data_IF_566275249595
#
_entry.id   IF_566275249595
#
_cell.length_a   1.000
_cell.length_b   1.000
_cell.length_c   1.000
_cell.angle_alpha   90.00
_cell.angle_beta   90.00
_cell.angle_gamma   90.00
#
_symmetry.space_group_name_H-M   'P 1'
#
loop_
_entity.id
_entity.type
_entity.pdbx_description
1 polymer ?
#
# COMPACT_ATOMS: atom_id res chain seq x y z
N UNK A 1 2.98 -5.01 17.51
CA UNK A 1 2.51 -6.70 17.43
C UNK A 1 1.25 -6.58 17.04
N UNK A 2 0.19 -5.59 18.09
CA UNK A 2 -1.65 -5.15 17.49
C UNK A 2 -1.74 -5.01 16.18
N UNK A 3 -1.07 -4.70 15.58
CA UNK A 3 -1.38 -4.52 14.13
C UNK A 3 -1.13 -5.87 13.31
N UNK A 4 -0.27 -6.87 13.84
CA UNK A 4 0.05 -7.95 13.22
C UNK A 4 -1.10 -8.83 13.59
N UNK A 5 -1.61 -8.66 14.86
CA UNK A 5 -2.57 -9.84 15.27
C UNK A 5 -3.78 -9.61 14.57
N UNK A 6 -4.21 -8.30 14.27
CA UNK A 6 -5.61 -7.33 13.67
C UNK A 6 -5.04 -8.21 12.51
N UNK A 7 -4.22 -7.51 11.62
CA UNK A 7 -3.74 -8.06 10.32
C UNK A 7 -3.87 -9.53 10.03
N UNK A 8 -3.34 -10.19 10.76
CA UNK A 8 -4.04 -11.86 11.26
C UNK A 8 -5.27 -12.51 11.36
N UNK A 9 -6.05 -11.67 11.94
CA UNK A 9 -7.22 -12.32 12.42
C UNK A 9 -8.52 -11.62 11.48
N UNK A 10 -8.15 -10.70 10.32
CA UNK A 10 -9.14 -10.11 9.23
C UNK A 10 -8.58 -10.83 8.07
N UNK A 11 -6.99 -11.07 7.72
CA UNK A 11 -6.95 -12.32 6.89
C UNK A 11 -7.58 -14.02 7.22
N UNK A 12 -7.52 -14.48 8.35
CA UNK A 12 -7.39 -15.62 8.54
C UNK A 12 -9.42 -15.08 8.60
N UNK A 13 -10.25 -14.91 8.95
CA UNK A 13 -11.87 -14.53 8.66
C UNK A 13 -12.18 -14.20 7.03
N UNK A 14 -11.21 -13.43 6.01
CA UNK A 14 -11.70 -13.52 4.43
C UNK A 14 -11.31 -14.99 4.40
N UNK A 15 -10.16 -15.66 4.72
CA UNK A 15 -9.85 -17.53 4.12
C UNK A 15 -10.89 -18.06 4.72
N UNK A 16 -11.41 -17.77 5.91
CA UNK A 16 -12.66 -19.19 6.30
C UNK A 16 -13.95 -18.39 5.46
N UNK A 17 -13.87 -17.06 5.04
CA UNK A 17 -15.36 -16.87 4.36
C UNK A 17 -15.06 -17.32 3.08
N UNK A 18 -14.01 -17.25 2.41
CA UNK A 18 -13.92 -17.50 0.47
C UNK A 18 -13.36 -19.05 0.81
N UNK A 19 -13.21 -19.60 1.65
CA UNK A 19 -12.92 -21.35 1.78
C UNK A 19 -11.32 -21.38 1.66
N UNK A 20 -10.49 -20.31 1.77
CA UNK A 20 -9.32 -20.61 1.05
C UNK A 20 -8.28 -21.27 2.40
N UNK A 21 -7.74 -22.19 1.95
CA UNK A 21 -7.11 -23.14 2.74
C UNK A 21 -5.30 -22.66 2.95
N UNK A 22 -5.16 -22.19 4.07
CA UNK A 22 -3.67 -21.38 4.53
C UNK A 22 -2.44 -22.51 4.40
N UNK A 23 -1.97 -22.17 2.99
CA UNK A 23 -0.32 -22.95 2.97
C UNK A 23 0.51 -22.27 3.87
N UNK A 24 1.45 -22.85 4.41
CA UNK A 24 2.11 -23.07 5.64
C UNK A 24 3.53 -21.69 4.79
N UNK A 25 3.81 -21.97 3.49
CA UNK A 25 5.10 -21.09 3.17
C UNK A 25 3.96 -19.43 2.47
N UNK A 26 2.81 -19.90 2.09
CA UNK A 26 2.35 -18.29 2.25
C UNK A 26 2.10 -17.10 3.33
N UNK A 27 1.99 -18.01 4.57
CA UNK A 27 2.24 -18.06 5.56
C UNK A 27 3.23 -17.06 6.01
N UNK A 28 4.47 -17.87 5.42
CA UNK A 28 5.77 -17.54 5.63
C UNK A 28 6.02 -15.56 5.38
N UNK A 29 5.76 -15.74 3.91
CA UNK A 29 5.81 -14.56 2.72
C UNK A 29 5.35 -13.06 3.65
N UNK A 30 3.93 -13.59 4.25
CA UNK A 30 3.28 -12.77 4.49
C UNK A 30 3.76 -12.42 6.36
N UNK A 31 4.34 -13.28 7.26
CA UNK A 31 5.29 -13.03 8.12
C UNK A 31 6.66 -11.46 8.10
N UNK A 32 6.88 -12.56 6.52
CA UNK A 32 8.63 -11.76 5.94
C UNK A 32 7.89 -9.86 5.64
N UNK A 33 6.37 -10.15 5.20
CA UNK A 33 6.34 -8.54 4.91
C UNK A 33 6.07 -8.26 6.22
N UNK A 34 5.18 -8.62 7.23
CA UNK A 34 4.91 -7.39 8.03
C UNK A 34 6.29 -7.16 8.86
N UNK A 35 7.41 -7.87 9.02
CA UNK A 35 8.43 -7.34 10.09
C UNK A 35 9.07 -7.05 9.07
N UNK A 36 9.04 -7.08 7.45
CA UNK A 36 9.51 -6.03 6.74
C UNK A 36 9.31 -4.34 7.62
N UNK A 37 8.48 -4.09 7.31
CA UNK A 37 7.09 -2.85 7.57
C UNK A 37 7.47 -2.49 9.34
N UNK A 38 7.52 -3.96 10.28
CA UNK A 38 8.01 -3.28 11.44
C UNK A 38 9.09 -2.90 11.99
N UNK A 39 9.98 -3.55 10.69
CA UNK A 39 11.44 -2.94 11.79
C UNK A 39 12.01 -1.55 10.65
N UNK A 40 11.20 -1.41 9.72
CA UNK A 40 11.27 0.21 8.94
C UNK A 40 10.67 1.41 9.87
N UNK A 41 9.38 1.21 10.04
CA UNK A 41 8.38 2.00 11.25
C UNK A 41 9.18 2.49 11.85
N UNK A 42 10.00 1.14 12.87
CA UNK A 42 10.46 1.43 14.12
C UNK A 42 11.45 2.14 14.08
N UNK A 43 12.27 2.30 13.07
CA UNK A 43 13.63 2.98 12.83
C UNK A 43 13.01 4.26 12.54
N UNK A 44 12.20 5.01 12.52
CA UNK A 44 11.32 6.12 11.93
C UNK A 44 10.54 6.94 13.04
N UNK A 45 9.75 6.56 13.87
CA UNK A 45 8.98 6.34 15.10
C UNK A 45 10.27 6.81 15.95
N UNK A 46 11.68 6.45 16.57
CA UNK A 46 12.39 7.46 17.60
C UNK A 46 12.84 8.90 16.65
N UNK A 47 12.91 9.29 15.59
CA UNK A 47 13.02 10.32 14.83
C UNK A 47 12.06 11.35 14.42
N UNK A 48 10.76 11.24 14.10
CA UNK A 48 9.60 11.57 14.02
C UNK A 48 8.39 11.83 14.35
N UNK A 49 8.77 11.06 15.58
CA UNK A 49 7.70 11.37 16.81
C UNK A 49 6.54 10.07 16.28
N UNK A 50 5.83 9.20 16.94
CA UNK A 50 4.73 8.22 17.23
C UNK A 50 3.59 8.88 16.06
N UNK A 51 2.90 9.83 16.72
CA UNK A 51 1.96 10.77 15.56
C UNK A 51 2.15 10.94 14.92
N UNK A 52 2.90 11.52 13.82
CA UNK A 52 3.37 11.79 12.61
C UNK A 52 3.80 10.58 11.97
N UNK A 53 4.34 9.38 12.61
CA UNK A 53 4.56 8.19 11.98
C UNK A 53 2.92 7.11 11.67
N UNK A 54 2.06 7.31 12.48
CA UNK A 54 0.98 6.65 12.90
C UNK A 54 0.55 6.16 11.73
N UNK A 55 -0.03 7.14 10.37
CA UNK A 55 -0.48 6.94 9.16
C UNK A 55 -0.14 6.17 8.18
N UNK A 56 1.19 6.28 8.53
CA UNK A 56 2.44 5.16 7.39
C UNK A 56 2.57 3.71 7.89
N UNK A 57 2.01 4.00 9.32
CA UNK A 57 2.43 2.58 9.83
C UNK A 57 1.41 1.70 9.82
N UNK A 58 -0.07 2.22 10.00
CA UNK A 58 -1.37 1.59 9.87
C UNK A 58 -1.46 1.34 8.39
N UNK A 59 -0.98 2.34 7.52
CA UNK A 59 -0.95 1.96 6.01
C UNK A 59 -0.17 0.68 5.32
N UNK A 60 1.29 0.76 6.09
CA UNK A 60 2.13 -0.30 5.69
C UNK A 60 1.26 -1.80 6.46
N UNK A 61 1.28 -1.85 7.30
CA UNK A 61 0.50 -2.87 8.05
C UNK A 61 -1.07 -3.32 7.19
N UNK A 62 -1.51 -2.55 6.83
CA UNK A 62 -2.71 -2.90 6.08
C UNK A 62 -2.71 -3.25 4.66
N UNK A 63 -1.72 -2.44 3.81
CA UNK A 63 -1.09 -3.07 2.76
C UNK A 63 -0.24 -4.45 2.65
N UNK A 64 0.43 -4.63 3.96
CA UNK A 64 1.02 -6.16 4.04
C UNK A 64 -0.25 -7.26 4.08
N UNK A 65 -0.96 -7.11 4.49
CA UNK A 65 -2.73 -8.16 4.67
C UNK A 65 -2.78 -7.77 3.13
N UNK A 66 -3.24 -6.94 2.77
CA UNK A 66 -3.96 -6.99 1.29
C UNK A 66 -3.04 -6.54 0.28
N UNK A 67 -1.66 -7.20 0.33
CA UNK A 67 -0.90 -7.77 -0.91
C UNK A 67 -0.51 -9.37 -0.76
N UNK A 68 -0.73 -9.56 0.38
CA UNK A 68 -0.68 -10.85 0.71
C UNK A 68 -1.90 -11.73 0.41
N UNK A 69 -3.25 -11.02 0.63
CA UNK A 69 -4.51 -11.46 -0.25
C UNK A 69 -4.26 -11.64 -1.77
N UNK A 70 -3.78 -10.65 -2.16
CA UNK A 70 -3.89 -9.93 -3.49
C UNK A 70 -2.62 -11.50 -4.53
N UNK A 71 -1.69 -11.42 -3.71
CA UNK A 71 -0.59 -12.47 -4.06
C UNK A 71 -1.20 -14.31 -4.12
N UNK A 72 -2.44 -14.45 -3.07
CA UNK A 72 -2.48 -15.70 -3.49
C UNK A 72 -3.63 -16.06 -4.08
N UNK A 73 -5.06 -14.61 -4.22
CA UNK A 73 -6.18 -15.21 -4.53
C UNK A 73 -6.67 -14.37 -5.79
N UNK A 74 -5.05 -13.11 -6.66
CA UNK A 74 -5.35 -12.28 -7.28
C UNK A 74 -6.69 -11.48 -6.83
N UNK A 75 -7.20 -11.18 -5.69
CA UNK A 75 -8.33 -10.38 -6.07
C UNK A 75 -8.49 -9.57 -4.36
N UNK A 76 -8.58 -8.12 -4.48
CA UNK A 76 -8.76 -7.05 -3.78
C UNK A 76 -10.15 -7.29 -2.90
N UNK A 77 -10.20 -7.90 -1.61
CA UNK A 77 -11.87 -8.17 -1.20
C UNK A 77 -12.46 -6.30 -1.08
N UNK A 78 -13.74 -6.11 -1.31
CA UNK A 78 -13.97 -4.75 -0.79
C UNK A 78 -13.84 -4.72 1.01
N UNK A 79 -13.89 -5.75 1.79
CA UNK A 79 -13.56 -5.50 3.46
C UNK A 79 -12.28 -5.21 3.36
N UNK A 80 -11.12 -5.37 2.98
CA UNK A 80 -9.71 -4.75 2.68
C UNK A 80 -9.63 -3.13 2.39
N UNK A 81 -10.50 -2.57 1.86
CA UNK A 81 -10.87 -1.13 1.20
C UNK A 81 -10.85 -0.23 2.39
N UNK A 82 -11.95 -0.77 3.64
CA UNK A 82 -12.78 -0.16 5.08
C UNK A 82 -11.93 0.22 5.14
N UNK A 83 -10.53 -0.88 5.83
CA UNK A 83 -9.59 -0.60 7.03
C UNK A 83 -8.48 0.65 6.38
N UNK A 84 -8.65 0.90 4.93
CA UNK A 84 -7.40 1.74 4.14
C UNK A 84 -8.45 3.34 5.20
N UNK A 85 -9.35 3.60 5.58
CA UNK A 85 -10.18 4.78 6.09
C UNK A 85 -9.45 5.42 7.15
N UNK A 86 -8.96 4.51 7.92
CA UNK A 86 -8.17 4.65 9.31
C UNK A 86 -6.83 5.09 8.77
N UNK A 87 -5.83 4.96 8.14
CA UNK A 87 -4.94 5.82 8.08
C UNK A 87 -4.99 6.72 7.16
N UNK A 88 -5.80 6.62 6.10
CA UNK A 88 -6.45 8.58 5.51
C UNK A 88 -6.68 9.15 6.12
N UNK A 89 -7.94 9.00 7.23
CA UNK A 89 -8.28 9.71 8.06
C UNK A 89 -6.79 10.56 9.11
N UNK A 90 -6.25 9.58 9.08
CA UNK A 90 -4.79 10.21 10.03
C UNK A 90 -3.93 11.07 9.39
N UNK A 91 -4.15 10.97 8.04
CA UNK A 91 -2.95 11.48 7.11
C UNK A 91 -3.95 12.84 7.21
N UNK A 92 -5.12 12.46 6.68
CA UNK A 92 -5.80 14.29 6.36
C UNK A 92 -5.41 15.23 7.97
N UNK A 93 -5.63 14.42 8.84
CA UNK A 93 -6.00 14.94 10.30
C UNK A 93 -4.48 15.72 10.53
N UNK A 94 -3.63 14.71 10.27
CA UNK A 94 -1.83 15.61 10.12
C UNK A 94 -1.87 16.70 9.27
N UNK A 95 -1.82 16.65 8.20
CA UNK A 95 -2.10 18.25 7.12
C UNK A 95 -3.13 18.74 7.65
N UNK A 96 -3.99 18.79 8.19
CA UNK A 96 -4.78 19.78 8.80
C UNK A 96 -4.45 20.46 9.78
N UNK A 97 -3.69 19.93 10.62
CA UNK A 97 -3.06 20.42 11.38
C UNK A 97 -1.39 21.01 11.51
N UNK A 98 -0.93 21.01 10.21
CA UNK A 98 -0.18 21.87 10.00
C UNK A 98 -0.82 23.10 9.23
N UNK A 99 -2.04 23.37 9.31
CA UNK A 99 -2.03 25.04 8.29
C UNK A 99 -3.33 24.58 7.58
N UNK A 100 -4.00 25.27 7.45
CA UNK A 100 -5.19 25.34 5.89
C UNK A 100 -4.30 25.37 4.69
N UNK A 101 -3.58 26.60 4.62
CA UNK A 101 -2.37 27.69 3.54
C UNK A 101 -1.84 25.94 3.08
N UNK A 102 -1.53 25.08 3.41
CA UNK A 102 -0.62 23.57 3.05
C UNK A 102 -1.65 23.17 3.12
N UNK A 103 -2.45 22.71 3.64
CA UNK A 103 -3.27 21.85 3.32
C UNK A 103 -3.95 21.48 1.75
N UNK A 104 -4.67 22.87 1.54
CA UNK A 104 -5.44 22.88 0.33
C UNK A 104 -4.99 22.45 -0.36
N UNK A 105 -3.37 23.32 -0.97
CA UNK A 105 -2.30 22.28 -2.40
C UNK A 105 -2.24 20.69 -2.49
N UNK A 106 -2.40 20.65 -1.18
CA UNK A 106 -1.90 18.99 -1.37
C UNK A 106 -3.45 18.35 -1.54
N UNK A 107 -4.19 18.39 -0.66
CA UNK A 107 -5.60 17.76 -1.29
C UNK A 107 -5.90 18.09 -2.42
N UNK A 108 -5.96 19.08 -3.08
CA UNK A 108 -5.93 19.39 -4.35
C UNK A 108 -5.36 18.03 -5.50
N UNK A 109 -3.82 18.08 -5.05
CA UNK A 109 -3.02 17.29 -5.93
C UNK A 109 -3.30 16.05 -5.59
N UNK A 110 -3.82 15.48 -4.61
CA UNK A 110 -4.22 14.19 -3.85
C UNK A 110 -5.54 13.87 -5.00
N UNK A 111 -6.69 14.52 -4.72
CA UNK A 111 -7.88 14.45 -5.71
C UNK A 111 -7.49 14.08 -6.90
N UNK A 112 -6.91 15.15 -7.81
CA UNK A 112 -6.10 14.74 -9.33
C UNK A 112 -5.56 13.30 -9.59
N UNK A 113 -4.80 13.07 -8.98
CA UNK A 113 -3.84 11.48 -8.44
C UNK A 113 -5.06 10.76 -8.48
N UNK A 114 -5.99 10.87 -7.77
CA UNK A 114 -6.62 10.14 -7.59
C UNK A 114 -7.55 9.69 -8.53
N UNK A 115 -8.42 10.71 -9.06
CA UNK A 115 -9.39 10.90 -10.76
C UNK A 115 -8.44 10.09 -11.72
N UNK A 116 -7.15 10.19 -11.57
CA UNK A 116 -6.21 10.05 -12.62
C UNK A 116 -5.85 8.58 -12.71
N UNK A 117 -5.89 7.62 -11.31
CA UNK A 117 -6.00 6.18 -11.19
C UNK A 117 -7.14 5.97 -11.60
N UNK A 118 -7.85 6.62 -11.16
CA UNK A 118 -9.93 6.27 -11.56
C UNK A 118 -9.82 5.95 -13.20
N UNK A 119 -9.62 6.94 -13.85
CA UNK A 119 -9.20 6.95 -15.47
C UNK A 119 -8.27 5.79 -15.71
N UNK A 120 -7.42 5.83 -15.62
CA UNK A 120 -6.30 4.68 -15.91
C UNK A 120 -7.00 3.15 -15.60
N UNK A 121 -7.53 3.02 -14.62
CA UNK A 121 -8.35 1.73 -14.14
C UNK A 121 -9.91 1.48 -15.56
N UNK A 122 -10.23 2.42 -15.68
CA UNK A 122 -11.72 2.33 -16.64
C UNK A 122 -11.19 2.51 -17.90
N UNK A 123 -9.72 3.02 -18.20
CA UNK A 123 -9.14 2.55 -19.45
C UNK A 123 -8.58 1.32 -19.42
N UNK A 124 -8.54 0.22 -18.41
CA UNK A 124 -7.90 -1.08 -18.72
C UNK A 124 -6.88 -1.61 -18.33
N UNK A 125 -5.72 -0.64 -17.67
CA UNK A 125 -4.49 -0.43 -17.35
C UNK A 125 -4.12 -1.21 -16.42
N UNK A 126 -5.05 -1.18 -15.68
CA UNK A 126 -5.12 -2.34 -14.18
C UNK A 126 -6.46 -2.60 -13.55
N UNK A 127 -6.57 -3.40 -12.21
CA UNK A 127 -7.82 -3.49 -12.01
C UNK A 127 -8.46 -2.21 -11.04
N UNK A 128 -9.69 -2.31 -11.09
CA UNK A 128 -10.61 -1.33 -10.10
C UNK A 128 -9.93 -1.50 -8.76
N UNK A 129 -9.88 -2.62 -8.09
CA UNK A 129 -9.30 -2.87 -6.69
C UNK A 129 -8.16 -2.49 -6.40
N UNK A 130 -6.90 -2.43 -7.79
CA UNK A 130 -5.62 -1.81 -7.68
C UNK A 130 -5.67 -0.44 -7.56
N UNK A 131 -6.41 0.34 -8.43
CA UNK A 131 -6.77 2.03 -8.39
C UNK A 131 -7.52 2.18 -7.20
N UNK A 132 -8.04 1.44 -6.40
CA UNK A 132 -8.70 1.94 -5.21
C UNK A 132 -7.27 1.95 -3.64
N UNK A 133 -6.76 1.15 -3.85
CA UNK A 133 -4.94 1.13 -2.92
C UNK A 133 -4.35 1.92 -3.63
N UNK A 134 -3.99 2.03 -4.79
CA UNK A 134 -3.34 3.26 -4.92
C UNK A 134 -3.93 4.79 -4.90
N UNK A 135 -4.86 4.65 -5.00
CA UNK A 135 -5.75 6.04 -4.82
C UNK A 135 -5.02 6.09 -2.67
N UNK A 136 -5.57 5.46 -1.94
CA UNK A 136 -5.61 4.92 -0.69
C UNK A 136 -4.10 5.60 -0.21
N UNK A 137 -3.25 5.02 -1.05
CA UNK A 137 -1.35 5.65 -0.88
C UNK A 137 -1.37 6.46 -1.43
N UNK A 138 -1.95 6.98 -2.39
CA UNK A 138 -1.55 8.56 -2.51
C UNK A 138 -2.23 9.50 -1.25
N UNK A 139 -3.47 9.55 -1.11
CA UNK A 139 -3.83 10.21 -0.07
C UNK A 139 -3.02 10.13 1.29
N UNK A 140 -2.54 9.03 1.66
CA UNK A 140 -1.59 8.67 2.81
C UNK A 140 -0.21 9.46 2.29
N UNK A 141 0.44 9.72 1.22
CA UNK A 141 1.83 10.61 1.34
C UNK A 141 1.36 11.95 1.04
N UNK A 142 -0.35 12.15 0.22
CA UNK A 142 -0.49 13.96 0.09
C UNK A 142 0.55 15.06 -0.39
N UNK A 143 1.45 14.04 -1.18
CA UNK A 143 2.28 14.83 -1.96
C UNK A 143 2.67 14.69 -3.48
N UNK A 144 2.71 15.21 -4.58
CA UNK A 144 2.57 15.00 -5.75
C UNK A 144 3.92 14.51 -6.38
N UNK A 145 4.79 14.86 -5.96
CA UNK A 145 6.13 14.35 -6.17
C UNK A 145 6.59 13.48 -5.83
N UNK A 146 5.94 12.53 -4.54
CA UNK A 146 5.96 11.70 -4.11
C UNK A 146 5.41 10.38 -4.59
N UNK A 147 3.80 11.23 -4.90
CA UNK A 147 3.15 9.90 -5.67
C UNK A 147 3.66 9.68 -7.12
N UNK A 148 4.59 10.79 -7.70
CA UNK A 148 4.88 10.08 -9.01
C UNK A 148 5.68 9.02 -9.03
N UNK A 149 6.50 9.46 -8.17
CA UNK A 149 7.94 8.66 -7.97
C UNK A 149 7.41 7.51 -7.69
N UNK A 150 6.22 7.12 -6.58
CA UNK A 150 5.94 5.81 -5.93
C UNK A 150 5.53 5.20 -7.00
N UNK A 151 4.59 5.74 -7.76
CA UNK A 151 3.85 5.25 -9.20
C UNK A 151 4.32 4.60 -10.28
N UNK A 152 5.69 5.38 -10.55
CA UNK A 152 6.45 4.63 -11.51
C UNK A 152 7.66 3.40 -10.91
N UNK A 153 7.78 3.73 -9.86
CA UNK A 153 8.41 2.29 -8.96
C UNK A 153 7.81 1.53 -8.76
N UNK A 154 6.81 1.47 -8.37
CA UNK A 154 5.44 0.41 -8.48
C UNK A 154 5.42 -0.35 -9.68
N UNK A 155 5.61 0.52 -10.92
CA UNK A 155 5.29 0.12 -12.61
C UNK A 155 6.63 -0.74 -12.93
N UNK A 156 7.64 -0.43 -12.45
CA UNK A 156 9.01 -0.97 -12.56
C UNK A 156 9.02 -2.49 -11.83
N UNK A 157 8.69 -1.99 -10.46
CA UNK A 157 9.14 -3.20 -9.45
C UNK A 157 7.74 -4.71 -9.95
N UNK A 158 6.71 -4.04 -10.69
CA UNK A 158 5.65 -4.92 -11.52
C UNK A 158 6.06 -5.61 -12.57
N UNK A 159 7.02 -4.78 -13.64
CA UNK A 159 7.37 -5.32 -14.70
C UNK A 159 8.64 -6.46 -14.35
N UNK A 160 9.45 -5.71 -13.34
CA UNK A 160 10.73 -6.52 -12.99
C UNK A 160 10.14 -8.13 -12.76
N UNK A 161 8.96 -8.12 -11.69
CA UNK A 161 8.02 -9.05 -11.23
C UNK A 161 7.20 -10.14 -12.38
N UNK A 162 7.34 -9.51 -13.57
CA UNK A 162 6.48 -10.16 -14.52
C UNK A 162 7.44 -10.94 -15.44
N UNK A 163 8.48 -9.97 -15.52
CA UNK A 163 9.28 -10.29 -16.44
C UNK A 163 10.01 -11.56 -15.94
N UNK A 164 10.74 -11.72 -14.94
CA UNK A 164 11.31 -12.48 -13.81
C UNK A 164 10.30 -14.08 -14.36
N UNK A 165 9.13 -13.65 -13.97
CA UNK A 165 8.29 -14.81 -14.04
C UNK A 165 8.01 -15.40 -15.60
N UNK A 166 7.83 -14.46 -16.48
CA UNK A 166 7.77 -14.87 -17.82
C UNK A 166 9.10 -15.80 -18.21
N UNK A 167 9.75 -15.33 -18.02
CA UNK A 167 10.99 -16.20 -18.11
C UNK A 167 11.73 -17.69 -17.74
N UNK A 168 10.85 -17.52 -16.16
CA UNK A 168 11.31 -18.73 -15.59
C UNK A 168 10.24 -19.63 -15.86
N UNK A 169 9.02 -19.43 -16.73
CA UNK A 169 7.84 -20.24 -16.77
C UNK A 169 7.60 -20.33 -18.39
N UNK A 170 8.58 -19.88 -19.05
CA UNK A 170 8.44 -19.89 -20.68
C UNK A 170 7.03 -19.15 -21.32
N UNK A 171 6.48 -18.64 -20.36
CA UNK A 171 4.85 -18.49 -20.92
C UNK A 171 4.80 -16.65 -20.71
N UNK A 172 4.43 -16.28 -21.94
CA UNK A 172 4.51 -14.72 -22.34
C UNK A 172 3.00 -14.13 -21.71
N UNK A 173 2.00 -15.06 -22.53
CA UNK A 173 0.64 -14.18 -21.84
C UNK A 173 -0.27 -14.86 -21.56
N UNK A 174 -1.31 -14.37 -20.56
CA UNK A 174 -2.72 -14.98 -20.18
C UNK A 174 -2.93 -15.31 -18.90
N UNK A 175 -1.40 -15.05 -18.09
CA UNK A 175 -2.52 -15.09 -16.17
C UNK A 175 -2.26 -13.94 -15.95
N UNK A 176 -3.82 -13.41 -14.94
CA UNK A 176 -3.56 -12.42 -14.59
C UNK A 176 -2.87 -12.34 -13.48
N UNK A 177 -2.25 -10.91 -13.10
CA UNK A 177 -0.81 -11.06 -12.12
C UNK A 177 -1.48 -9.81 -10.99
N UNK A 178 -1.27 -10.27 -9.64
CA UNK A 178 -1.72 -9.71 -8.86
C UNK A 178 -0.27 -8.00 -8.68
N UNK A 179 -0.91 -6.92 -8.97
CA UNK A 179 -0.26 -6.12 -9.07
C UNK A 179 -0.13 -5.22 -7.68
N UNK A 180 -0.59 -5.63 -6.30
CA UNK A 180 -0.97 -5.08 -5.05
C UNK A 180 0.55 -5.44 -3.81
N UNK A 181 1.41 -6.51 -4.62
CA UNK A 181 2.56 -6.86 -4.02
C UNK A 181 3.67 -6.24 -4.09
N UNK A 182 3.17 -5.38 -5.48
CA UNK A 182 4.52 -4.51 -6.50
C UNK A 182 4.46 -2.93 -5.22
N UNK A 183 2.95 -2.89 -5.11
CA UNK A 183 2.41 -1.46 -4.61
C UNK A 183 2.70 -1.58 -3.30
N UNK A 184 2.79 -2.34 -2.48
CA UNK A 184 3.72 -2.78 -0.96
C UNK A 184 4.73 -2.55 -0.93
N UNK A 185 5.34 -3.43 -1.35
CA UNK A 185 7.10 -3.33 -2.07
C UNK A 185 7.93 -1.45 -2.36
N UNK A 186 7.00 -1.22 -3.08
CA UNK A 186 6.92 0.33 -3.69
C UNK A 186 6.84 1.28 -2.16
N UNK A 187 5.63 1.46 -1.72
CA UNK A 187 5.01 1.79 -0.43
C UNK A 187 6.43 1.77 0.70
N UNK A 188 6.85 0.49 1.17
CA UNK A 188 8.30 0.44 1.97
C UNK A 188 9.63 1.05 1.09
N UNK A 189 9.63 0.59 -0.34
CA UNK A 189 11.03 1.60 -0.22
C UNK A 189 10.98 3.36 -0.56
N UNK A 190 9.62 3.51 -0.59
CA UNK A 190 8.97 4.99 -0.48
C UNK A 190 9.76 6.12 0.81
N UNK A 191 9.05 4.56 2.13
CA UNK A 191 9.29 5.40 3.57
C UNK A 191 10.24 5.90 3.76
N UNK A 192 11.38 5.61 3.67
CA UNK A 192 12.37 6.46 3.93
C UNK A 192 12.48 8.00 3.48
N UNK A 193 12.28 7.66 2.37
CA UNK A 193 12.22 9.30 1.60
C UNK A 193 11.24 9.94 2.14
N UNK A 194 9.50 9.59 2.57
CA UNK A 194 9.11 10.67 2.87
C UNK A 194 9.10 10.95 4.49
N UNK A 195 9.51 9.67 5.31
CA UNK A 195 9.55 10.25 6.74
C UNK A 195 10.73 10.93 6.68
N UNK A 196 12.07 10.81 5.82
CA UNK A 196 13.13 11.60 5.94
C UNK A 196 13.33 13.26 5.79
N UNK A 197 11.84 13.46 4.76
CA UNK A 197 11.94 14.99 3.93
C UNK A 197 10.96 15.45 5.18
N UNK A 198 10.71 15.36 6.48
CA UNK A 198 10.01 16.16 6.96
C UNK A 198 10.83 17.46 7.78
N UNK A 199 9.84 18.77 7.48
CA UNK A 199 10.50 20.27 7.52
C UNK A 199 10.89 19.84 9.32
N UNK A 200 12.29 20.33 8.90
CA UNK A 200 13.00 20.82 10.51
C UNK A 200 11.69 21.81 10.68
N UNK A 201 11.60 21.10 12.00
CA UNK A 201 10.66 22.13 13.07
C UNK A 201 11.37 23.24 13.50
#
# INVERSE_FOLDING_TARGET
MIGIIFNTYALYKIFCYEQFGFKKNQFIIFLVFNLLSSVIVFAYIFSCGLLYCLPYILCAFWLSGVAYADYVSCNVYEIMEYYAVIPILLSILNIINNGTSYALPKLGAALVTVAAYGIMAKAGVFGEGDSDILSAVCIVYFDAYYNCIFFGLVMVLFVIRNFGYAVKNRVMHGNVRPLVPSIYMGYILMLPFVLGSTPES
#
